data_IF_568731947746
#
_entry.id   IF_568731947746
#
_cell.length_a   1.000
_cell.length_b   1.000
_cell.length_c   1.000
_cell.angle_alpha   90.00
_cell.angle_beta   90.00
_cell.angle_gamma   90.00
#
_symmetry.space_group_name_H-M   'P 1'
#
loop_
_entity.id
_entity.type
_entity.pdbx_description
1 polymer ?
#
# COMPACT_ATOMS: atom_id res chain seq x y z
N UNK A 1 -24.22 -13.95 3.25
CA UNK A 1 -23.28 -14.13 4.81
C UNK A 1 -21.83 -13.09 4.92
N UNK A 2 -22.28 -11.56 5.50
CA UNK A 2 -21.05 -11.27 5.67
C UNK A 2 -20.35 -10.30 4.89
N UNK A 3 -20.34 -9.81 3.76
CA UNK A 3 -19.74 -8.44 2.89
C UNK A 3 -18.93 -7.65 4.46
N UNK A 4 -19.88 -6.80 5.63
CA UNK A 4 -19.44 -6.03 6.43
C UNK A 4 -18.20 -7.13 7.28
N UNK A 5 -18.17 -8.44 7.50
CA UNK A 5 -16.78 -8.96 8.17
C UNK A 5 -15.80 -8.56 7.47
N UNK A 6 -15.91 -8.95 5.96
CA UNK A 6 -15.02 -9.11 5.09
C UNK A 6 -13.56 -7.52 5.62
N UNK A 7 -14.87 -5.94 5.26
CA UNK A 7 -14.80 -5.05 5.66
C UNK A 7 -13.77 -4.38 6.63
N UNK A 8 -14.71 -5.20 7.87
CA UNK A 8 -14.28 -4.92 9.07
C UNK A 8 -12.28 -6.09 9.55
N UNK A 9 -11.91 -7.20 8.94
CA UNK A 9 -10.68 -7.72 8.64
C UNK A 9 -9.70 -6.90 8.00
N UNK A 10 -10.33 -6.24 7.02
CA UNK A 10 -9.72 -5.40 6.00
C UNK A 10 -9.05 -4.61 6.81
N UNK A 11 -10.17 -3.44 7.39
CA UNK A 11 -10.11 -1.90 8.31
C UNK A 11 -8.94 -2.98 9.31
N UNK A 12 -9.35 -4.32 10.30
CA UNK A 12 -8.10 -4.18 10.89
C UNK A 12 -7.04 -5.06 10.62
N UNK A 13 -7.06 -5.88 10.08
CA UNK A 13 -5.24 -5.73 9.21
C UNK A 13 -4.76 -4.41 8.48
N UNK A 14 -5.21 -2.90 7.98
CA UNK A 14 -4.51 -1.78 7.97
C UNK A 14 -4.61 -1.21 9.52
N UNK A 15 -5.21 -1.23 10.41
CA UNK A 15 -4.67 -0.54 11.38
C UNK A 15 -3.99 -1.48 12.54
N UNK A 16 -3.98 -2.77 12.63
CA UNK A 16 -2.74 -3.41 13.16
C UNK A 16 -1.25 -3.40 12.30
N UNK A 17 -1.71 -3.48 11.00
CA UNK A 17 -0.41 -3.39 9.94
C UNK A 17 0.19 -1.63 10.59
N UNK A 18 -0.35 -0.81 10.34
CA UNK A 18 0.32 1.05 10.79
C UNK A 18 0.69 0.60 12.04
N UNK A 19 -0.37 0.23 12.93
CA UNK A 19 0.27 0.53 15.00
C UNK A 19 1.56 0.09 14.89
N UNK A 20 1.64 -1.10 14.04
CA UNK A 20 3.14 -2.57 14.03
C UNK A 20 4.05 -1.25 13.36
N UNK A 21 3.80 -0.74 12.57
CA UNK A 21 4.90 0.12 11.90
C UNK A 21 5.52 1.15 12.79
N UNK A 22 4.50 2.12 13.17
CA UNK A 22 5.03 3.23 14.80
C UNK A 22 5.85 2.23 15.57
N UNK A 23 5.46 1.10 15.98
CA UNK A 23 6.12 0.28 17.40
C UNK A 23 7.46 0.06 16.74
N UNK A 24 7.48 -0.52 15.82
CA UNK A 24 8.54 -0.85 14.76
C UNK A 24 9.66 0.09 14.87
N UNK A 25 9.62 1.43 14.27
CA UNK A 25 10.07 2.70 14.07
C UNK A 25 10.54 2.99 15.52
N UNK A 26 9.95 2.65 16.17
CA UNK A 26 10.29 3.06 18.43
C UNK A 26 11.22 1.88 18.08
N UNK A 27 11.57 0.69 17.96
CA UNK A 27 12.36 -0.18 18.13
C UNK A 27 13.59 -0.29 17.46
N UNK A 28 13.90 0.75 16.15
CA UNK A 28 15.49 1.09 15.28
C UNK A 28 15.87 2.00 15.74
N UNK A 29 17.25 2.09 15.35
CA UNK A 29 17.71 3.16 15.77
C UNK A 29 17.20 3.99 14.22
N UNK A 30 17.96 5.05 14.14
CA UNK A 30 17.31 6.06 13.28
C UNK A 30 18.35 5.82 12.08
N UNK A 31 19.71 5.55 12.12
CA UNK A 31 20.27 5.20 10.76
C UNK A 31 19.93 3.86 10.40
N UNK A 32 19.24 2.73 11.09
CA UNK A 32 18.54 1.41 10.19
C UNK A 32 17.05 1.71 9.52
N UNK A 33 16.70 2.47 10.64
CA UNK A 33 15.67 3.31 10.06
C UNK A 33 15.36 4.02 8.55
N UNK A 34 16.21 4.97 8.67
CA UNK A 34 16.26 5.82 7.37
C UNK A 34 17.17 4.73 5.98
N UNK A 35 18.07 3.66 6.78
CA UNK A 35 18.26 2.65 5.60
C UNK A 35 17.28 2.01 4.72
N UNK A 36 16.24 1.51 5.97
CA UNK A 36 15.22 0.87 5.16
C UNK A 36 13.93 1.57 4.76
N UNK A 37 14.10 2.64 4.76
CA UNK A 37 13.11 4.25 3.88
C UNK A 37 14.01 4.31 2.97
N UNK A 38 15.21 4.19 2.72
CA UNK A 38 15.89 4.39 1.33
C UNK A 38 15.61 3.48 1.06
N UNK A 39 15.34 1.74 1.10
CA UNK A 39 15.43 0.70 0.44
C UNK A 39 14.00 0.58 -0.19
N UNK A 40 13.10 1.11 0.68
CA UNK A 40 11.20 0.68 0.06
C UNK A 40 10.65 2.13 -0.75
N UNK A 41 11.06 3.38 -0.06
CA UNK A 41 10.87 4.48 -0.26
C UNK A 41 11.25 5.51 -0.60
N UNK A 42 12.58 6.06 -1.23
CA UNK A 42 13.45 6.78 -0.70
C UNK A 42 12.65 8.39 -0.85
N UNK A 43 11.81 8.52 -1.11
CA UNK A 43 10.85 9.51 -1.33
C UNK A 43 10.76 10.39 0.02
N UNK A 44 10.57 9.39 0.99
CA UNK A 44 10.16 10.00 2.78
C UNK A 44 11.22 10.90 2.92
N UNK A 45 12.63 10.46 2.27
CA UNK A 45 13.76 10.77 2.76
C UNK A 45 14.00 12.67 2.00
N UNK A 46 13.83 12.60 0.85
CA UNK A 46 14.06 13.31 0.11
C UNK A 46 13.32 13.95 -0.78
N UNK A 47 12.50 15.12 -0.46
CA UNK A 47 11.27 15.25 -1.22
C UNK A 47 11.80 16.03 -2.47
N UNK A 48 13.11 16.73 -2.66
CA UNK A 48 13.50 17.47 -3.82
C UNK A 48 13.36 16.53 -4.62
N UNK A 49 12.96 17.12 -5.93
CA UNK A 49 13.84 16.64 -7.49
C UNK A 49 12.93 15.02 -7.32
N UNK A 50 11.73 14.57 -6.98
CA UNK A 50 10.93 13.16 -7.23
C UNK A 50 10.55 13.42 -8.83
N UNK A 51 11.03 12.30 -8.94
CA UNK A 51 11.06 11.54 -10.18
C UNK A 51 9.83 10.79 -10.42
N UNK A 52 9.35 10.93 -11.71
CA UNK A 52 8.10 9.98 -11.83
C UNK A 52 8.42 8.33 -11.78
N UNK A 53 10.01 7.97 -11.88
CA UNK A 53 10.53 6.44 -11.32
C UNK A 53 10.49 6.36 -10.30
N UNK A 54 10.93 7.25 -9.43
CA UNK A 54 10.50 7.10 -7.91
C UNK A 54 9.32 6.63 -7.39
N UNK A 55 8.02 7.49 -8.00
CA UNK A 55 6.88 7.09 -7.67
C UNK A 55 6.36 6.38 -8.18
N UNK A 56 6.18 5.80 -9.58
CA UNK A 56 5.69 4.35 -10.10
C UNK A 56 6.41 3.09 -9.65
N UNK A 57 6.94 3.26 -9.45
CA UNK A 57 8.41 1.87 -8.87
C UNK A 57 8.03 1.60 -7.79
N UNK A 58 7.67 2.17 -6.46
CA UNK A 58 6.97 1.53 -5.17
C UNK A 58 5.62 0.89 -5.68
N UNK A 59 5.10 1.43 -6.20
CA UNK A 59 3.72 1.43 -6.67
C UNK A 59 3.57 0.18 -7.25
N UNK A 60 4.06 -0.03 -8.41
CA UNK A 60 4.72 -0.99 -9.35
C UNK A 60 4.81 -2.61 -8.53
N UNK A 61 5.66 -2.18 -7.98
CA UNK A 61 6.47 -4.18 -7.01
C UNK A 61 5.28 -4.18 -5.95
N UNK A 62 5.21 -2.92 -5.09
CA UNK A 62 3.97 -3.64 -4.00
C UNK A 62 2.61 -4.27 -4.98
N UNK A 63 2.08 -3.89 -6.08
CA UNK A 63 0.94 -4.30 -6.83
C UNK A 63 1.52 -5.56 -7.45
N UNK A 64 2.86 -5.93 -8.05
CA UNK A 64 3.06 -7.06 -9.07
C UNK A 64 3.58 -8.10 -7.79
N UNK A 65 3.92 -7.74 -6.76
CA UNK A 65 4.18 -8.61 -5.41
C UNK A 65 2.43 -8.91 -5.46
N UNK A 66 1.82 -8.29 -4.91
CA UNK A 66 0.36 -9.16 -4.72
C UNK A 66 -0.28 -9.83 -5.68
N UNK A 67 -0.13 -9.43 -6.77
CA UNK A 67 -0.71 -9.90 -8.24
C UNK A 67 0.31 -11.73 -8.41
N UNK A 68 1.07 -11.23 -7.55
CA UNK A 68 1.74 -12.40 -7.88
C UNK A 68 1.48 -13.68 -7.26
N UNK A 69 0.78 -13.10 -5.73
CA UNK A 69 0.38 -14.32 -4.84
C UNK A 69 -0.85 -14.31 -4.89
N UNK A 70 -1.69 -13.52 -5.53
CA UNK A 70 -3.04 -13.38 -6.02
C UNK A 70 -3.53 -14.66 -6.61
N UNK A 71 -2.84 -14.80 -7.98
CA UNK A 71 -2.83 -15.28 -9.30
C UNK A 71 -2.76 -17.23 -8.32
N UNK A 72 -1.68 -17.22 -7.84
CA UNK A 72 -1.66 -18.52 -6.90
C UNK A 72 -2.50 -18.84 -6.30
N UNK A 73 -3.28 -20.02 -6.74
CA UNK A 73 -4.20 -21.06 -5.44
C UNK A 73 -4.03 -20.92 -4.39
N UNK A 74 -3.23 -21.72 -3.87
CA UNK A 74 -2.11 -21.43 -2.32
C UNK A 74 -1.49 -20.66 -1.78
N UNK A 75 -1.09 -19.36 -2.92
CA UNK A 75 -0.99 -18.05 -1.88
C UNK A 75 -1.65 -17.07 -1.73
N UNK A 76 -2.84 -17.34 -2.26
CA UNK A 76 -3.88 -16.16 -2.14
C UNK A 76 -3.49 -15.54 -0.29
N UNK A 77 -3.75 -16.27 0.94
CA UNK A 77 -3.43 -16.03 2.10
C UNK A 77 -2.37 -15.00 2.03
N UNK A 78 -1.28 -15.14 1.57
CA UNK A 78 0.20 -14.54 1.50
C UNK A 78 -0.12 -13.04 1.06
N UNK A 79 -1.07 -12.85 -0.48
CA UNK A 79 -1.21 -11.92 -0.72
C UNK A 79 -1.26 -10.49 0.26
N UNK A 80 -2.34 -11.01 1.18
CA UNK A 80 -2.82 -10.24 2.38
C UNK A 80 -1.98 -10.03 3.49
N UNK A 81 -0.92 -10.95 3.37
CA UNK A 81 0.43 -10.49 3.82
C UNK A 81 0.97 -9.36 3.87
N UNK A 82 1.54 -9.88 2.02
CA UNK A 82 2.30 -8.52 1.78
C UNK A 82 2.04 -6.77 1.71
N UNK A 83 0.09 -6.53 1.79
CA UNK A 83 -0.61 -5.71 2.27
C UNK A 83 -0.38 -5.15 3.52
N UNK A 84 -0.48 -6.37 4.64
CA UNK A 84 0.00 -5.82 5.95
C UNK A 84 1.50 -5.70 6.26
N UNK A 85 2.29 -6.37 5.54
CA UNK A 85 3.92 -5.71 5.37
C UNK A 85 3.95 -3.92 4.90
N UNK A 86 3.19 -3.87 3.68
CA UNK A 86 2.89 -2.31 3.51
C UNK A 86 2.01 -1.36 4.15
N UNK A 87 1.40 -2.19 4.92
CA UNK A 87 0.40 -1.26 5.86
C UNK A 87 1.64 -0.88 7.18
N UNK A 88 2.62 -1.75 7.66
CA UNK A 88 3.43 -1.77 8.39
C UNK A 88 4.53 -0.81 7.88
N UNK A 89 4.79 -0.68 6.81
CA UNK A 89 5.71 0.68 6.09
C UNK A 89 5.08 2.16 5.66
N UNK A 90 4.10 1.54 5.84
CA UNK A 90 2.89 3.39 5.62
C UNK A 90 3.12 4.18 7.13
N UNK A 91 2.79 3.22 8.37
CA UNK A 91 3.12 3.43 9.94
C UNK A 91 4.30 3.84 9.88
N UNK A 92 5.44 3.05 9.55
CA UNK A 92 6.86 3.36 9.96
C UNK A 92 7.21 5.00 8.96
N UNK A 93 6.97 5.01 7.94
CA UNK A 93 7.31 6.28 7.16
C UNK A 93 6.27 7.19 7.95
N UNK A 94 5.61 7.35 8.56
CA UNK A 94 4.42 8.35 9.16
C UNK A 94 5.03 8.45 10.21
N UNK A 95 5.42 7.75 11.00
CA UNK A 95 6.56 8.54 12.10
C UNK A 95 7.72 8.72 11.73
N UNK A 96 8.46 8.72 11.06
CA UNK A 96 9.70 9.18 10.27
C UNK A 96 9.29 10.86 9.59
N UNK A 97 8.30 11.07 9.16
CA UNK A 97 8.38 12.01 8.76
C UNK A 97 7.46 13.01 9.82
N UNK A 98 7.23 12.79 10.97
CA UNK A 98 6.69 13.50 11.92
C UNK A 98 7.34 13.75 13.00
N UNK A 99 8.04 12.76 13.01
CA UNK A 99 9.10 13.06 14.34
C UNK A 99 10.96 13.74 13.79
N UNK A 100 11.20 13.64 12.33
CA UNK A 100 12.63 14.15 11.96
C UNK A 100 12.40 15.06 10.87
N UNK A 101 11.45 14.96 10.06
CA UNK A 101 11.24 16.13 9.33
C UNK A 101 10.06 17.28 9.73
N UNK A 102 9.45 17.04 10.74
CA UNK A 102 8.66 17.96 11.50
C UNK A 102 7.67 18.81 10.48
N UNK A 103 7.19 17.75 9.53
CA UNK A 103 6.33 18.18 8.07
C UNK A 103 5.36 17.49 8.28
N UNK A 104 4.38 18.34 9.12
CA UNK A 104 3.06 17.87 9.46
C UNK A 104 2.22 17.88 8.31
N UNK A 105 2.51 18.87 7.22
CA UNK A 105 1.74 19.22 5.79
C UNK A 105 2.40 18.53 5.06
N UNK A 106 3.33 17.73 5.02
CA UNK A 106 3.80 16.21 4.01
C UNK A 106 3.30 15.30 4.01
N UNK A 107 3.13 15.03 5.30
CA UNK A 107 2.70 13.87 6.17
C UNK A 107 1.00 13.84 6.04
N UNK A 108 0.65 15.02 6.45
CA UNK A 108 -1.13 14.77 6.70
C UNK A 108 -1.53 15.46 4.82
N UNK A 109 -0.96 16.02 4.02
CA UNK A 109 -1.51 16.47 2.64
C UNK A 109 -1.35 15.01 1.41
N UNK A 110 0.07 14.30 1.77
CA UNK A 110 0.88 13.50 0.56
C UNK A 110 0.70 12.17 1.05
N UNK A 111 1.69 12.00 2.34
CA UNK A 111 1.88 10.62 3.03
C UNK A 111 0.38 9.99 2.70
N UNK A 112 -0.08 10.49 3.94
CA UNK A 112 -1.31 9.88 5.04
C UNK A 112 -2.48 9.38 3.84
N UNK A 113 -2.79 10.16 3.09
CA UNK A 113 -4.20 9.96 2.32
C UNK A 113 -3.67 9.49 1.07
N UNK A 114 -2.76 9.13 0.58
CA UNK A 114 -2.12 8.74 -0.72
C UNK A 114 -1.55 7.28 -0.39
N UNK A 115 -0.80 6.85 0.72
CA UNK A 115 -0.38 5.79 1.31
C UNK A 115 -1.74 4.73 1.80
N UNK A 116 -2.89 5.31 2.59
CA UNK A 116 -4.12 4.54 2.60
C UNK A 116 -4.82 4.28 1.90
N UNK A 117 -5.03 4.85 0.79
CA UNK A 117 -6.16 4.77 -0.42
C UNK A 117 -5.14 3.62 -1.45
N UNK A 118 -3.68 3.45 -1.19
CA UNK A 118 -3.37 2.67 -1.95
C UNK A 118 -3.14 1.33 -1.13
N UNK A 119 -2.96 1.53 0.17
CA UNK A 119 -3.52 0.20 0.74
C UNK A 119 -4.62 -0.70 0.59
N UNK A 120 -5.35 0.48 0.67
CA UNK A 120 -7.17 -0.20 -0.15
C UNK A 120 -7.08 -0.88 -1.41
N UNK A 121 -6.46 0.12 -2.16
CA UNK A 121 -6.58 -0.59 -3.66
C UNK A 121 -5.91 -1.94 -3.99
N UNK A 122 -4.48 -1.88 -2.79
CA UNK A 122 -3.58 -3.60 -3.04
C UNK A 122 -4.87 -4.40 -1.74
N UNK A 123 -5.51 -4.40 -0.85
CA UNK A 123 -6.68 -5.12 -0.66
C UNK A 123 -7.76 -5.69 -1.40
N UNK A 124 -7.61 -4.60 -2.05
CA UNK A 124 -9.23 -4.62 -3.22
C UNK A 124 -8.58 -5.30 -4.74
N UNK A 125 -7.01 -5.58 -5.03
CA UNK A 125 -6.45 -6.01 -6.04
C UNK A 125 -6.33 -7.27 -5.28
N UNK A 126 -6.71 -7.91 -4.17
CA UNK A 126 -6.62 -9.12 -3.42
C UNK A 126 -7.71 -10.22 -4.19
N UNK A 127 -8.88 -9.52 -4.16
CA UNK A 127 -10.49 -9.67 -4.18
C UNK A 127 -10.30 -9.91 -5.82
N UNK A 128 -9.21 -9.36 -7.09
CA UNK A 128 -9.59 -10.02 -8.81
C UNK A 128 -9.44 -11.35 -8.78
N UNK A 129 -8.74 -12.21 -8.12
CA UNK A 129 -8.95 -13.60 -8.63
C UNK A 129 -10.06 -14.26 -7.55
N UNK A 130 -10.98 -14.16 -7.62
CA UNK A 130 -11.84 -15.07 -7.03
C UNK A 130 -12.56 -16.27 -6.74
N UNK A 131 -12.21 -17.36 -5.56
CA UNK A 131 -12.99 -18.95 -5.78
C UNK A 131 -14.10 -18.81 -6.02
N UNK A 132 -14.87 -18.37 -6.81
CA UNK A 132 -16.31 -19.18 -7.69
C UNK A 132 -16.65 -20.67 -7.23
N UNK A 133 -17.80 -20.77 -6.58
CA UNK A 133 -18.06 -22.11 -6.74
C UNK A 133 -19.32 -22.49 -7.56
N UNK A 134 -18.53 -23.26 -9.02
CA UNK A 134 -19.57 -23.60 -10.21
C UNK A 134 -19.89 -25.15 -9.72
N UNK A 135 -20.67 -25.54 -9.24
CA UNK A 135 -21.58 -26.62 -8.80
C UNK A 135 -20.74 -27.03 -7.43
N UNK A 136 -20.12 -28.26 -8.29
CA UNK A 136 -19.28 -29.58 -6.89
C UNK A 136 -18.19 -28.77 -6.60
N UNK A 137 -17.38 -28.25 -8.22
CA UNK A 137 -16.46 -27.76 -7.92
C UNK A 137 -15.91 -26.09 -7.17
N UNK A 138 -14.64 -25.65 -7.01
CA UNK A 138 -14.20 -24.29 -6.92
C UNK A 138 -13.75 -23.80 -7.95
N UNK A 139 -13.93 -23.11 -8.88
CA UNK A 139 -13.19 -22.66 -10.11
C UNK A 139 -12.38 -21.17 -9.94
N UNK A 140 -11.55 -20.92 -10.00
CA UNK A 140 -10.59 -19.88 -9.86
C UNK A 140 -10.92 -18.82 -11.25
N UNK A 141 -11.51 -17.55 -10.80
CA UNK A 141 -12.28 -16.93 -11.73
C UNK A 141 -11.20 -15.36 -12.08
N UNK A 142 -10.81 -15.07 -12.48
CA UNK A 142 -10.28 -13.49 -12.99
C UNK A 142 -10.77 -13.16 -13.31
N UNK A 143 -11.44 -11.60 -12.21
CA UNK A 143 -12.27 -10.22 -12.77
C UNK A 143 -11.91 -9.23 -13.45
N UNK A 144 -12.45 -9.44 -14.99
CA UNK A 144 -11.73 -7.99 -15.83
C UNK A 144 -12.30 -7.23 -15.64
N UNK A 145 -13.63 -6.94 -15.41
CA UNK A 145 -13.79 -5.49 -14.94
C UNK A 145 -13.39 -4.95 -13.44
N UNK A 146 -13.49 -5.57 -12.38
CA UNK A 146 -12.46 -5.26 -11.25
C UNK A 146 -11.05 -4.98 -11.36
N UNK A 147 -10.47 -5.99 -11.89
CA UNK A 147 -9.06 -5.47 -12.54
C UNK A 147 -9.10 -4.01 -13.27
N UNK A 148 -9.67 -3.92 -14.48
CA UNK A 148 -9.55 -3.21 -14.84
C UNK A 148 -10.01 -1.53 -14.21
N UNK A 149 -10.91 -1.98 -13.50
CA UNK A 149 -11.29 -0.82 -12.86
C UNK A 149 -9.99 -0.29 -11.74
N UNK A 150 -9.15 -1.47 -11.10
CA UNK A 150 -8.58 -1.17 -10.38
C UNK A 150 -7.33 -0.42 -10.87
N UNK A 151 -6.73 -1.01 -11.96
CA UNK A 151 -5.65 -0.37 -13.13
C UNK A 151 -6.15 1.19 -13.08
N UNK A 152 -7.45 1.71 -13.79
CA UNK A 152 -7.38 2.43 -13.99
C UNK A 152 -7.18 3.59 -12.44
N UNK A 153 -7.97 3.16 -10.84
CA UNK A 153 -7.77 3.69 -9.77
C UNK A 153 -6.57 3.79 -9.16
N UNK A 154 -6.01 2.83 -9.59
CA UNK A 154 -4.17 3.33 -9.21
C UNK A 154 -3.10 4.29 -10.08
N UNK A 155 -4.05 4.18 -11.34
CA UNK A 155 -3.54 4.96 -12.10
C UNK A 155 -3.73 6.92 -12.25
N UNK A 156 -5.23 7.19 -11.53
CA UNK A 156 -5.50 8.45 -11.09
C UNK A 156 -4.65 8.42 -9.35
N UNK A 157 -4.81 7.76 -8.81
CA UNK A 157 -3.96 7.80 -7.46
C UNK A 157 -2.46 8.27 -7.40
N UNK A 158 -1.68 7.59 -8.54
CA UNK A 158 -0.69 8.03 -8.97
C UNK A 158 -0.60 9.11 -9.19
N UNK A 159 -1.34 9.68 -10.36
CA UNK A 159 -1.25 10.86 -10.71
C UNK A 159 -2.08 11.78 -9.85
N UNK A 160 -2.38 11.70 -8.97
CA UNK A 160 -3.37 12.66 -8.13
C UNK A 160 -1.70 13.05 -7.02
N UNK A 161 -1.21 11.98 -6.67
CA UNK A 161 0.16 11.80 -5.80
C UNK A 161 1.47 13.03 -6.19
N UNK A 162 1.68 12.89 -7.67
CA UNK A 162 2.62 13.64 -8.59
C UNK A 162 2.04 14.83 -8.73
N UNK A 163 0.73 15.39 -8.77
CA UNK A 163 0.21 16.54 -8.76
C UNK A 163 0.22 17.17 -7.00
N UNK A 164 -0.18 16.54 -6.00
CA UNK A 164 0.24 17.13 -4.58
C UNK A 164 1.88 17.23 -4.34
N UNK A 165 2.69 16.23 -4.99
CA UNK A 165 4.26 15.84 -4.56
C UNK A 165 4.72 17.73 -5.63
N UNK A 166 4.41 18.06 -6.62
CA UNK A 166 4.77 19.27 -7.50
C UNK A 166 4.40 20.49 -7.32
N UNK A 167 3.00 20.52 -6.73
CA UNK A 167 2.06 21.85 -6.70
C UNK A 167 1.64 22.04 -5.18
N UNK A 168 1.73 21.24 -4.15
CA UNK A 168 1.18 21.79 -3.15
C UNK A 168 3.13 21.16 -2.01
N UNK A 169 3.88 20.52 -2.49
CA UNK A 169 4.90 20.48 -1.46
C UNK A 169 6.17 20.90 -2.20
N UNK A 170 7.12 20.67 -3.58
CA UNK A 170 7.71 21.97 -3.64
C UNK A 170 6.99 23.12 -4.40
#
# INVERSE_FOLDING_TARGET
MFRSIYFIQYAFLLAIGFVSGVICFQAFSLDKSMNLIKLVDPRVLELTDVTIWQTALPILIWALFVLFFTTHPYLHFFAKLVVAIKATFFGFGSVFLLTQQESILVYSVWWFPFQLIYCILLLALCSVFGTRKVGTNRKFVFNKKLFFTLVMAFTMMGLGEMFVISYIIN
#
